data_IF_775318353285
#
_entry.id   IF_775318353285
#
_cell.length_a   1.000
_cell.length_b   1.000
_cell.length_c   1.000
_cell.angle_alpha   90.00
_cell.angle_beta   90.00
_cell.angle_gamma   90.00
#
_symmetry.space_group_name_H-M   'P 1'
#
loop_
_entity.id
_entity.type
_entity.pdbx_description
1 polymer ?
#
# COMPACT_ATOMS: atom_id res chain seq x y z
N UNK A 1 -5.80 11.97 -11.98
CA UNK A 1 -4.46 11.12 -12.28
C UNK A 1 -4.14 10.66 -10.97
N UNK A 2 -4.27 10.43 -9.73
CA UNK A 2 -4.60 9.13 -8.97
C UNK A 2 -5.82 8.33 -8.98
N UNK A 3 -6.62 8.27 -9.86
CA UNK A 3 -7.71 7.64 -9.56
C UNK A 3 -7.58 6.65 -10.79
N UNK A 4 -6.71 7.18 -12.10
CA UNK A 4 -6.22 5.87 -12.60
C UNK A 4 -4.93 5.20 -12.35
N UNK A 5 -4.12 6.11 -11.49
CA UNK A 5 -3.02 4.75 -11.33
C UNK A 5 -3.63 4.10 -9.87
N UNK A 6 -4.51 3.99 -9.27
CA UNK A 6 -5.14 3.51 -8.74
C UNK A 6 -6.44 2.65 -9.17
N UNK A 7 -6.62 2.84 -10.43
CA UNK A 7 -7.54 1.61 -11.51
C UNK A 7 -6.92 0.16 -11.49
N UNK A 8 -7.29 -0.56 -10.79
CA UNK A 8 -7.19 -2.11 -10.74
C UNK A 8 -7.88 -3.05 -10.97
N UNK A 9 -8.98 -2.32 -11.92
CA UNK A 9 -9.81 -3.11 -12.17
C UNK A 9 -9.52 -4.64 -13.19
N UNK A 10 -8.48 -3.93 -13.93
CA UNK A 10 -7.87 -4.81 -14.78
C UNK A 10 -6.78 -6.11 -14.01
N UNK A 11 -6.25 -5.97 -12.96
CA UNK A 11 -5.57 -6.39 -12.22
C UNK A 11 -6.39 -7.70 -11.49
N UNK A 12 -6.21 -9.07 -11.50
CA UNK A 12 -6.37 -10.09 -10.86
C UNK A 12 -5.85 -9.86 -8.95
N UNK A 13 -6.76 -10.07 -8.29
CA UNK A 13 -6.02 -10.06 -6.23
C UNK A 13 -4.75 -11.36 -6.68
N UNK A 14 -4.57 -12.14 -7.40
CA UNK A 14 -3.36 -13.22 -7.32
C UNK A 14 -2.16 -12.58 -8.08
N UNK A 15 -2.13 -11.82 -9.13
CA UNK A 15 -1.75 -11.04 -9.70
C UNK A 15 -0.75 -9.64 -9.08
N UNK A 16 -1.72 -9.09 -8.04
CA UNK A 16 -1.33 -8.51 -7.38
C UNK A 16 -0.97 -9.18 -6.06
N UNK A 17 -1.14 -9.69 -5.09
CA UNK A 17 -0.20 -10.29 -4.22
C UNK A 17 0.98 -10.86 -5.16
N UNK A 18 1.43 -11.03 -6.15
CA UNK A 18 2.64 -12.06 -6.56
C UNK A 18 3.58 -10.80 -6.58
N UNK A 19 3.15 -9.55 -7.03
CA UNK A 19 3.97 -8.03 -7.47
C UNK A 19 3.94 -7.85 -6.09
N UNK A 20 3.80 -7.40 -5.37
CA UNK A 20 3.91 -7.44 -3.71
C UNK A 20 4.70 -7.88 -2.97
N UNK A 21 4.41 -9.90 -3.20
CA UNK A 21 5.49 -10.72 -2.48
C UNK A 21 6.54 -10.22 -2.46
N UNK A 22 6.56 -9.91 -4.34
CA UNK A 22 7.91 -10.05 -4.55
C UNK A 22 8.85 -8.57 -3.85
N UNK A 23 8.22 -7.34 -3.98
CA UNK A 23 8.73 -6.19 -3.86
C UNK A 23 8.44 -6.52 -2.29
N UNK A 24 7.96 -7.13 -1.55
CA UNK A 24 8.19 -6.80 -0.33
C UNK A 24 9.27 -7.91 -0.05
N UNK A 25 9.68 -9.14 -0.72
CA UNK A 25 10.95 -9.57 -0.24
C UNK A 25 11.57 -9.06 -0.54
N UNK A 26 12.14 -8.34 -1.60
CA UNK A 26 13.84 -7.48 -2.25
C UNK A 26 13.63 -6.65 -0.81
N UNK A 27 12.77 -5.40 -0.23
CA UNK A 27 12.93 -4.60 0.62
C UNK A 27 13.38 -5.17 1.97
N UNK A 28 12.41 -6.50 2.76
CA UNK A 28 12.89 -6.53 3.52
C UNK A 28 13.88 -7.22 4.00
N UNK A 29 14.78 -8.42 2.20
CA UNK A 29 15.91 -8.76 2.01
C UNK A 29 17.38 -7.37 2.31
N UNK A 30 17.10 -6.60 1.47
CA UNK A 30 17.51 -5.22 1.80
C UNK A 30 17.91 -4.81 3.31
N UNK A 31 16.90 -4.31 3.96
CA UNK A 31 17.13 -4.39 5.03
C UNK A 31 17.39 -5.33 6.26
N UNK A 32 18.37 -6.76 5.59
CA UNK A 32 18.71 -7.11 6.40
C UNK A 32 18.17 -8.62 7.18
N UNK A 33 16.33 -8.50 6.88
CA UNK A 33 15.79 -9.65 7.22
C UNK A 33 16.32 -11.29 7.20
N UNK A 34 16.21 -12.22 7.82
CA UNK A 34 16.82 -13.52 7.25
C UNK A 34 15.87 -14.41 7.00
N UNK A 35 14.75 -14.24 7.26
CA UNK A 35 13.32 -14.57 6.59
C UNK A 35 12.39 -14.09 6.00
N UNK A 36 12.78 -12.91 4.70
CA UNK A 36 12.09 -12.08 4.23
C UNK A 36 10.81 -12.77 3.75
N UNK A 37 10.97 -13.99 3.24
CA UNK A 37 9.43 -14.82 2.59
C UNK A 37 8.51 -14.69 3.79
N UNK A 38 8.44 -15.05 4.84
CA UNK A 38 7.68 -15.04 6.17
C UNK A 38 6.48 -14.05 6.14
N UNK A 39 7.33 -13.15 5.89
CA UNK A 39 6.03 -11.43 6.41
C UNK A 39 6.46 -11.26 5.68
N UNK A 40 6.43 -11.28 4.02
CA UNK A 40 6.08 -10.99 3.05
C UNK A 40 4.82 -12.11 2.34
N UNK A 41 4.82 -13.35 2.46
CA UNK A 41 3.56 -14.44 2.38
C UNK A 41 2.77 -13.52 3.54
N UNK A 42 2.73 -13.22 4.92
CA UNK A 42 2.00 -12.52 5.77
C UNK A 42 1.77 -11.20 5.27
N UNK A 43 1.87 -10.45 4.75
CA UNK A 43 1.55 -9.15 4.45
C UNK A 43 0.29 -9.16 2.89
N UNK A 44 0.79 -10.14 1.70
CA UNK A 44 -0.19 -10.32 0.52
C UNK A 44 -1.15 -11.55 0.94
N UNK A 45 -1.12 -12.31 2.05
CA UNK A 45 -2.12 -13.48 2.29
C UNK A 45 -3.61 -12.89 2.23
N UNK A 46 -3.62 -11.98 2.80
CA UNK A 46 -5.24 -11.39 2.59
C UNK A 46 -5.56 -10.97 1.87
N UNK A 47 -4.93 -10.96 0.84
CA UNK A 47 -5.16 -10.05 -0.87
C UNK A 47 -6.07 -11.30 -1.38
N UNK A 48 -6.03 -12.63 -1.16
CA UNK A 48 -6.26 -13.77 -2.02
C UNK A 48 -7.60 -14.49 -1.07
N UNK A 49 -7.37 -14.07 -0.05
CA UNK A 49 -8.43 -14.40 1.15
C UNK A 49 -9.53 -13.86 2.02
N UNK A 50 -9.60 -12.43 0.98
CA UNK A 50 -10.30 -11.52 1.28
C UNK A 50 -10.82 -10.75 0.31
N UNK A 51 -9.99 -10.63 -0.98
CA UNK A 51 -10.78 -9.89 -1.73
C UNK A 51 -10.85 -11.32 -3.18
N UNK A 52 -12.26 -10.76 -3.79
CA UNK A 52 -12.87 -11.62 -4.99
C UNK A 52 -12.39 -10.70 -6.22
N UNK A 53 -12.56 -9.44 -5.80
CA UNK A 53 -12.06 -8.66 -7.08
C UNK A 53 -11.48 -7.25 -6.05
N UNK A 54 -10.72 -6.28 -7.35
CA UNK A 54 -10.18 -5.01 -7.13
C UNK A 54 -10.85 -3.91 -7.42
N UNK A 55 -11.18 -2.86 -6.71
CA UNK A 55 -11.84 -2.24 -7.21
C UNK A 55 -10.87 -0.68 -6.80
N UNK A 56 -11.21 0.64 -7.60
CA UNK A 56 -10.23 1.65 -7.26
C UNK A 56 -10.40 2.35 -5.86
N UNK A 57 -12.01 2.30 -5.21
CA UNK A 57 -12.16 2.71 -4.17
C UNK A 57 -11.42 1.80 -3.04
N UNK A 58 -12.16 0.51 -3.04
CA UNK A 58 -10.75 -0.43 -1.99
C UNK A 58 -9.01 0.07 -2.28
N UNK A 59 -8.71 0.08 -3.32
CA UNK A 59 -6.99 -0.18 -3.17
C UNK A 59 -6.60 1.48 -2.54
N UNK A 60 -7.70 2.42 -3.33
CA UNK A 60 -7.44 4.12 -2.51
C UNK A 60 -7.04 3.97 -1.26
N UNK A 61 -8.71 3.43 -0.29
CA UNK A 61 -8.81 3.36 0.95
C UNK A 61 -7.44 2.28 1.84
N UNK A 62 -6.74 0.97 1.17
CA UNK A 62 -6.16 0.25 1.86
C UNK A 62 -5.14 0.53 1.67
N UNK A 63 -4.26 1.54 0.57
CA UNK A 63 -2.85 2.19 0.64
C UNK A 63 -3.24 3.69 1.54
N UNK A 64 -3.82 4.15 1.53
CA UNK A 64 -3.92 5.87 2.34
C UNK A 64 -4.36 5.33 3.69
N UNK A 65 -4.79 4.47 4.12
CA UNK A 65 -5.12 3.67 5.33
C UNK A 65 -4.37 2.95 6.25
N UNK A 66 -3.25 2.09 5.46
CA UNK A 66 -2.21 2.01 5.45
C UNK A 66 -1.04 2.67 5.91
N UNK A 67 -1.24 3.70 5.20
CA UNK A 67 -0.23 4.40 5.59
C UNK A 67 -0.55 5.46 6.60
N UNK A 68 -1.62 6.29 6.90
CA UNK A 68 -2.02 6.60 8.38
C UNK A 68 -1.82 5.93 9.18
N UNK A 69 -2.29 4.72 9.37
CA UNK A 69 -2.10 3.49 10.34
C UNK A 69 -0.91 3.74 11.16
N UNK A 70 0.26 3.54 9.80
CA UNK A 70 1.67 3.32 10.09
C UNK A 70 2.48 4.66 10.32
N UNK A 71 1.95 5.89 10.38
CA UNK A 71 2.72 7.25 10.56
C UNK A 71 1.88 7.07 11.91
N UNK A 72 0.71 7.04 12.41
CA UNK A 72 0.10 6.96 13.62
C UNK A 72 1.03 6.15 14.29
N UNK A 73 1.34 5.17 14.06
CA UNK A 73 2.03 3.84 14.93
C UNK A 73 3.57 4.16 15.24
N UNK A 74 3.92 5.03 14.40
CA UNK A 74 5.25 5.37 14.56
C UNK A 74 5.30 7.03 15.35
N UNK A 75 3.85 7.36 15.56
CA UNK A 75 3.95 8.59 16.02
C UNK A 75 4.12 10.50 15.58
N UNK A 76 4.61 9.62 14.38
CA UNK A 76 4.76 10.58 13.28
C UNK A 76 2.93 11.98 12.97
N UNK A 77 2.15 11.04 12.91
CA UNK A 77 0.94 11.51 12.43
C UNK A 77 0.01 11.91 13.61
N UNK A 78 -0.06 13.13 13.59
CA UNK A 78 -0.70 13.92 14.68
C UNK A 78 -2.01 14.96 14.27
N UNK A 79 -2.76 15.57 15.25
CA UNK A 79 -3.49 16.78 14.50
C UNK A 79 -3.70 17.50 13.93
N UNK A 80 -2.02 18.04 14.23
CA UNK A 80 -1.41 19.30 13.93
C UNK A 80 -0.91 19.07 12.47
N UNK A 81 -0.51 17.96 12.24
CA UNK A 81 -0.29 17.89 10.68
C UNK A 81 -0.46 16.48 9.87
N UNK A 82 -1.62 16.24 10.11
CA UNK A 82 -2.89 15.24 9.50
C UNK A 82 -3.00 15.32 8.13
N UNK A 83 -2.94 16.97 7.68
CA UNK A 83 -3.78 17.12 6.78
C UNK A 83 -2.71 17.80 5.51
N UNK A 84 -1.59 18.33 5.98
CA UNK A 84 0.32 18.40 5.54
C UNK A 84 0.61 17.04 4.69
N UNK A 85 0.52 16.08 6.14
CA UNK A 85 0.99 14.57 5.28
C UNK A 85 0.35 13.59 4.36
N UNK A 86 -1.16 13.63 4.56
CA UNK A 86 -2.02 13.45 3.48
C UNK A 86 -1.74 14.01 2.09
N UNK A 87 -1.58 15.00 1.95
CA UNK A 87 -1.14 15.99 0.80
C UNK A 87 0.25 15.88 0.29
N UNK A 88 0.96 15.52 0.87
CA UNK A 88 2.75 15.08 0.87
C UNK A 88 2.60 13.55 0.41
N UNK A 89 1.97 13.16 1.23
CA UNK A 89 1.62 11.40 0.20
C UNK A 89 1.03 11.29 -1.26
N UNK A 90 -0.13 12.30 -1.43
CA UNK A 90 -0.80 12.40 -2.23
C UNK A 90 -0.04 13.09 -3.74
N UNK A 91 0.60 13.79 -3.38
CA UNK A 91 2.06 14.43 -4.51
C UNK A 91 2.75 13.41 -4.80
N UNK A 92 3.26 12.96 -3.54
CA UNK A 92 4.27 11.87 -4.16
C UNK A 92 3.65 10.29 -4.89
N UNK A 93 2.81 9.92 -4.55
CA UNK A 93 2.30 8.80 -5.35
C UNK A 93 1.80 9.86 -7.00
N UNK A 94 1.33 10.91 -6.92
CA UNK A 94 1.24 11.68 -8.53
C UNK A 94 2.04 11.81 -9.46
N UNK A 95 3.87 12.33 -8.27
CA UNK A 95 5.05 12.60 -8.83
C UNK A 95 5.22 10.86 -9.37
N UNK A 96 5.41 10.15 -8.88
CA UNK A 96 5.94 8.77 -8.84
C UNK A 96 5.48 8.32 -10.67
N UNK A 97 3.82 8.32 -10.72
CA UNK A 97 3.21 7.81 -11.24
C UNK A 97 3.28 8.48 -12.60
N UNK A 98 3.18 9.97 -12.65
CA UNK A 98 3.55 10.96 -13.54
C UNK A 98 5.22 10.17 -14.38
N UNK A 99 6.19 9.97 -13.70
CA UNK A 99 7.21 9.63 -14.04
C UNK A 99 7.05 8.42 -14.63
N UNK A 100 6.11 7.04 -14.53
CA UNK A 100 5.88 5.90 -14.73
C UNK A 100 4.75 5.70 -16.13
N UNK A 101 3.74 6.60 -15.82
CA UNK A 101 2.49 6.27 -16.83
C UNK A 101 3.08 6.83 -18.04
N UNK A 102 3.57 7.05 -18.41
CA UNK A 102 4.40 7.00 -20.15
C UNK A 102 4.40 5.88 -20.63
N UNK A 103 4.19 4.98 -19.93
CA UNK A 103 3.98 3.33 -20.49
C UNK A 103 2.92 2.98 -20.04
N UNK A 104 1.89 2.81 -20.61
CA UNK A 104 0.63 2.35 -20.12
C UNK A 104 0.76 0.67 -20.06
N UNK A 105 1.43 0.08 -19.04
CA UNK A 105 1.42 -0.86 -18.60
C UNK A 105 1.29 -1.49 -17.40
N UNK A 106 0.47 -2.63 -16.88
CA UNK A 106 0.04 -3.12 -15.61
C UNK A 106 0.65 -3.20 -14.49
N UNK A 107 2.18 -3.54 -14.75
CA UNK A 107 2.76 -3.60 -13.64
C UNK A 107 3.64 -2.04 -13.18
N UNK A 108 3.63 -0.81 -14.02
CA UNK A 108 4.36 0.31 -14.32
C UNK A 108 3.09 0.88 -13.51
N UNK A 109 1.60 0.15 -13.47
CA UNK A 109 0.85 1.30 -12.55
C UNK A 109 1.22 0.71 -11.29
N UNK A 110 1.21 -0.76 -10.96
CA UNK A 110 1.53 -1.14 -9.80
C UNK A 110 2.69 -0.52 -9.11
N UNK A 111 3.89 -0.37 -9.56
CA UNK A 111 5.37 -0.08 -9.08
C UNK A 111 4.94 1.57 -8.81
N UNK A 112 4.12 2.69 -9.55
CA UNK A 112 4.04 3.65 -9.06
C UNK A 112 3.43 3.94 -7.83
N UNK A 113 2.59 3.22 -7.54
CA UNK A 113 2.17 3.14 -6.75
C UNK A 113 2.89 2.34 -5.25
N UNK A 114 3.94 1.54 -5.23
CA UNK A 114 4.46 0.90 -4.62
C UNK A 114 5.81 1.79 -4.18
N UNK A 115 6.20 2.80 -5.00
CA UNK A 115 7.42 3.51 -5.05
C UNK A 115 6.95 4.23 -4.60
N UNK A 116 5.96 5.42 -4.84
CA UNK A 116 5.11 6.89 -4.10
C UNK A 116 4.72 6.40 -2.93
N UNK A 117 4.29 5.32 -1.74
CA UNK A 117 4.26 4.79 -1.32
C UNK A 117 5.81 4.41 -0.21
N UNK A 118 6.69 4.26 -0.68
CA UNK A 118 8.23 3.90 -0.27
C UNK A 118 8.70 5.35 -0.19
N UNK A 119 8.52 6.06 -1.60
CA UNK A 119 9.39 7.37 -1.38
C UNK A 119 8.57 8.64 0.07
N UNK A 120 7.71 8.38 0.03
CA UNK A 120 7.03 8.97 0.65
C UNK A 120 7.08 8.71 2.04
N UNK A 121 7.20 7.38 2.90
CA UNK A 121 7.93 6.54 4.04
C UNK A 121 8.91 7.06 3.80
N UNK A 122 9.85 7.24 3.32
CA UNK A 122 11.28 7.25 3.41
C UNK A 122 11.34 8.92 3.67
N UNK A 123 10.59 10.07 3.19
CA UNK A 123 10.67 11.19 3.37
C UNK A 123 10.78 11.83 4.30
N UNK A 124 9.23 11.14 5.17
CA UNK A 124 9.14 11.31 6.89
C UNK A 124 10.36 10.46 8.24
N UNK A 125 11.15 9.79 7.23
CA UNK A 125 11.86 8.74 8.35
C UNK A 125 11.20 7.71 8.64
N UNK A 126 9.56 7.16 7.98
CA UNK A 126 9.34 6.05 8.23
C UNK A 126 9.85 4.91 8.48
N UNK A 127 10.95 4.45 7.65
CA UNK A 127 11.25 3.52 6.80
C UNK A 127 12.26 3.25 7.61
N UNK A 128 12.50 1.75 8.13
CA UNK A 128 13.88 1.78 9.10
C UNK A 128 13.56 0.11 9.19
N UNK A 129 14.70 -0.55 9.76
CA UNK A 129 14.59 -2.27 9.98
C UNK A 129 13.56 -2.42 10.75
N UNK A 130 13.54 -1.64 12.09
CA UNK A 130 12.44 -1.91 13.04
C UNK A 130 10.59 -2.06 12.44
N UNK A 131 10.62 -0.41 11.79
CA UNK A 131 9.64 -0.07 11.35
C UNK A 131 8.79 -0.89 10.08
N UNK A 132 9.20 -2.51 9.56
CA UNK A 132 9.03 -2.59 8.15
C UNK A 132 7.93 -4.10 8.84
N UNK A 133 8.25 -4.69 10.18
CA UNK A 133 7.51 -5.76 10.18
C UNK A 133 6.04 -5.02 11.36
N UNK A 134 6.44 -4.14 11.16
CA UNK A 134 4.59 -3.22 12.17
C UNK A 134 4.25 -2.98 10.25
N UNK A 135 4.77 -2.47 9.70
CA UNK A 135 4.08 -2.03 8.09
C UNK A 135 3.43 -2.98 7.38
N UNK A 136 4.30 -4.07 7.86
CA UNK A 136 3.54 -5.67 7.00
C UNK A 136 2.37 -5.90 7.45
N UNK A 137 2.31 -5.60 9.00
CA UNK A 137 1.07 -6.69 10.00
C UNK A 137 -0.24 -4.91 9.43
N UNK A 138 0.54 -4.26 9.54
CA UNK A 138 -0.30 -3.00 9.19
C UNK A 138 -1.52 -2.94 7.59
N UNK A 139 -0.50 -3.42 6.78
CA UNK A 139 -0.83 -3.52 5.60
C UNK A 139 -1.73 -4.78 5.60
N UNK A 140 -1.18 -5.74 6.17
CA UNK A 140 -2.22 -7.07 5.86
C UNK A 140 -3.51 -6.89 6.43
N UNK A 141 -3.78 -6.20 7.36
CA UNK A 141 -4.79 -6.06 8.16
C UNK A 141 -5.66 -5.10 7.36
N UNK A 142 -5.07 -4.09 6.61
CA UNK A 142 -6.22 -3.12 5.78
C UNK A 142 -6.65 -4.04 4.79
N UNK A 143 -5.94 -4.72 3.94
CA UNK A 143 -6.30 -5.64 3.24
C UNK A 143 -7.74 -6.73 3.92
N UNK A 144 -7.48 -7.46 4.84
CA UNK A 144 -8.56 -8.19 5.85
C UNK A 144 -9.83 -7.15 6.08
N UNK A 145 -9.38 -5.82 6.99
CA UNK A 145 -10.60 -5.27 7.48
C UNK A 145 -11.53 -4.69 5.81
N UNK A 146 -10.76 -3.90 4.87
CA UNK A 146 -11.60 -3.44 3.45
C UNK A 146 -12.30 -4.61 3.41
N UNK A 147 -11.69 -6.13 2.73
CA UNK A 147 -12.37 -7.23 2.26
C UNK A 147 -13.48 -7.22 2.93
N UNK A 148 -13.39 -7.54 4.20
CA UNK A 148 -14.41 -7.80 5.14
C UNK A 148 -15.72 -6.97 5.05
N UNK A 149 -15.62 -5.31 4.90
CA UNK A 149 -16.29 -4.08 4.54
C UNK A 149 -16.97 -4.17 3.21
N UNK A 150 -16.64 -4.62 2.43
CA UNK A 150 -16.93 -4.88 1.29
C UNK A 150 -18.16 -5.88 0.99
N UNK A 151 -17.49 -7.20 1.41
CA UNK A 151 -18.13 -8.23 1.40
C UNK A 151 -19.64 -8.51 2.26
N UNK A 152 -19.65 -7.51 3.22
CA UNK A 152 -20.72 -7.09 4.40
C UNK A 152 -21.24 -6.22 3.51
N UNK A 153 -21.20 -5.71 2.27
CA UNK A 153 -22.04 -4.71 1.89
C UNK A 153 -22.46 -3.45 2.89
N UNK A 154 -21.08 -3.01 3.88
CA UNK A 154 -20.63 -1.91 4.77
C UNK A 154 -20.55 -0.61 3.79
N UNK A 155 -21.32 0.32 2.99
CA UNK A 155 -20.80 1.25 2.50
C UNK A 155 -20.71 1.80 3.41
N UNK A 156 -19.64 2.54 3.81
CA UNK A 156 -19.57 3.75 4.75
C UNK A 156 -18.78 5.08 3.58
N UNK A 157 -20.03 5.30 3.15
CA UNK A 157 -19.83 7.11 2.49
C UNK A 157 -19.44 7.45 4.14
N UNK A 158 -17.97 7.60 4.51
CA UNK A 158 -18.01 9.61 5.42
C UNK A 158 -16.72 9.92 4.73
#
# INVERSE_FOLDING_TARGET
>A
MLRNTFDFSDISPATLKNFLYDQSNVVLKDYGFTNPYIYSNYAVQPITDYLESLTTPMMLQIYANSMGKFLDYLGILRDDNAVQLALEYANKIEETAKNKLMKDNLETKMESITQGFRNFAESVGAFSQESLVPAVYIFANEFKQTGNMFRSGSNLYV
#
